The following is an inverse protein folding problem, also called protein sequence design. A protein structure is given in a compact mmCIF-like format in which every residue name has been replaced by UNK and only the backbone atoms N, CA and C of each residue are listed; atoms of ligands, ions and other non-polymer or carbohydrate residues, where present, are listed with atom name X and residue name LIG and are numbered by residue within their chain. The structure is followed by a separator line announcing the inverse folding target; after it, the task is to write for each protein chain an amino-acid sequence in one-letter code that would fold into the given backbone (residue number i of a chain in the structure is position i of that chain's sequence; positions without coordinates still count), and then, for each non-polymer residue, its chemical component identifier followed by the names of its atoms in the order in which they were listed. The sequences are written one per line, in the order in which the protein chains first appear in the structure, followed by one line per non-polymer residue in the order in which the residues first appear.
data_IF_036151197647
#
_entry.id   IF_036151197647
#
_cell.length_a   1.000
_cell.length_b   1.000
_cell.length_c   1.000
_cell.angle_alpha   90.00
_cell.angle_beta   90.00
_cell.angle_gamma   90.00
#
_symmetry.space_group_name_H-M   'P 1'
#
loop_
_entity.id
_entity.type
_entity.pdbx_description
1 polymer ?
#
# COMPACT_ATOMS: atom_id res chain seq x y z
N UNK A 1 6.43 -9.71 8.64
CA UNK A 1 7.15 -9.67 7.57
C UNK A 1 7.97 -11.04 7.16
N UNK A 2 7.74 -11.60 8.07
CA UNK A 2 8.95 -12.98 7.41
C UNK A 2 8.66 -13.15 5.96
N UNK A 3 7.22 -13.50 5.55
CA UNK A 3 7.07 -13.60 3.89
C UNK A 3 7.44 -12.72 3.00
N UNK A 4 7.71 -11.43 2.86
CA UNK A 4 7.90 -10.16 2.37
C UNK A 4 9.38 -10.38 2.62
N UNK A 5 10.26 -10.76 3.28
CA UNK A 5 11.72 -10.86 3.17
C UNK A 5 11.98 -12.24 2.86
N UNK A 6 11.40 -12.98 2.66
CA UNK A 6 11.70 -14.82 1.96
C UNK A 6 12.52 -14.73 2.22
N UNK A 7 13.06 -16.23 2.02
CA UNK A 7 13.92 -17.42 2.61
C UNK A 7 14.58 -17.97 1.91
N UNK A 8 15.44 -19.04 1.41
CA UNK A 8 15.85 -20.11 1.01
C UNK A 8 14.98 -21.14 0.91
N UNK A 9 14.41 -21.37 2.61
CA UNK A 9 14.06 -22.26 2.86
C UNK A 9 12.38 -21.80 2.94
N UNK A 10 11.81 -23.46 3.40
CA UNK A 10 9.98 -23.04 3.05
C UNK A 10 9.75 -22.31 4.60
N UNK A 11 10.58 -21.71 5.49
CA UNK A 11 10.14 -21.39 6.73
C UNK A 11 8.96 -19.83 6.28
N UNK A 12 9.36 -19.10 5.36
CA UNK A 12 8.70 -17.46 5.46
C UNK A 12 7.90 -17.83 4.10
N UNK A 13 7.56 -19.71 3.84
CA UNK A 13 6.37 -19.45 2.93
C UNK A 13 5.05 -18.84 3.02
N UNK A 14 3.93 -18.64 2.95
CA UNK A 14 2.63 -18.49 3.27
C UNK A 14 2.38 -19.65 4.04
N UNK A 15 1.71 -19.27 5.30
CA UNK A 15 1.51 -20.92 5.90
C UNK A 15 0.18 -21.09 5.92
N UNK A 16 -0.12 -22.08 5.75
CA UNK A 16 -1.76 -22.87 5.12
C UNK A 16 -2.82 -22.16 6.01
N UNK A 17 -2.75 -21.40 7.05
CA UNK A 17 -3.19 -20.90 7.64
C UNK A 17 -3.36 -19.57 7.57
N UNK A 18 -2.88 -18.79 6.99
CA UNK A 18 -2.18 -17.37 6.40
C UNK A 18 -3.96 -17.01 6.36
N UNK A 19 -4.12 -15.63 6.77
CA UNK A 19 -5.27 -14.95 6.20
C UNK A 19 -5.20 -14.39 4.74
N UNK A 20 -6.01 -14.40 3.72
CA UNK A 20 -5.95 -13.68 2.52
C UNK A 20 -5.36 -12.24 1.93
N UNK A 21 -5.59 -11.65 3.30
CA UNK A 21 -5.24 -10.44 3.97
C UNK A 21 -3.49 -10.02 4.08
N UNK A 22 -2.87 -11.17 4.88
CA UNK A 22 -1.61 -11.74 5.02
C UNK A 22 -1.00 -11.87 4.03
N UNK A 23 -1.12 -12.84 3.10
CA UNK A 23 -0.48 -13.28 1.50
C UNK A 23 -0.79 -12.06 1.02
N UNK A 24 -2.07 -11.21 0.61
CA UNK A 24 -1.71 -10.02 -0.31
C UNK A 24 -1.00 -8.99 0.19
N UNK A 25 -0.88 -8.26 1.43
CA UNK A 25 0.01 -7.72 2.10
C UNK A 25 1.58 -8.51 1.90
N UNK A 26 1.59 -9.24 2.19
CA UNK A 26 3.02 -10.24 1.76
C UNK A 26 3.63 -9.98 0.56
N UNK A 27 2.22 -10.61 -0.73
CA UNK A 27 3.36 -10.53 -1.59
C UNK A 27 3.35 -9.12 -2.41
N UNK A 28 2.56 -7.99 -2.56
CA UNK A 28 2.45 -6.65 -2.22
C UNK A 28 3.66 -6.32 -2.18
N UNK A 29 4.18 -6.36 -0.47
CA UNK A 29 5.31 -5.55 -0.02
C UNK A 29 7.01 -6.92 -0.60
N UNK A 30 6.76 -7.95 -0.88
CA UNK A 30 7.50 -8.75 -1.91
C UNK A 30 7.97 -8.57 -3.24
N UNK A 31 6.97 -7.52 -3.61
CA UNK A 31 6.97 -7.08 -4.94
C UNK A 31 7.72 -6.15 -5.00
N UNK A 32 8.23 -5.09 -4.11
CA UNK A 32 8.52 -3.94 -3.59
C UNK A 32 9.79 -4.18 -3.30
N UNK A 33 9.98 -4.97 -2.82
CA UNK A 33 11.60 -5.44 -1.86
C UNK A 33 12.72 -5.18 -3.16
N UNK A 34 13.50 -4.96 -2.95
CA UNK A 34 14.93 -5.06 -3.68
C UNK A 34 15.37 -6.17 -3.69
N UNK A 35 15.37 -7.31 -4.95
CA UNK A 35 15.18 -8.98 -5.49
C UNK A 35 13.84 -9.31 -4.80
N UNK A 36 13.29 -8.63 -4.83
CA UNK A 36 12.07 -9.82 -4.16
C UNK A 36 11.19 -10.23 -5.40
N UNK A 37 11.29 -11.50 -5.47
CA UNK A 37 10.76 -12.19 -6.75
C UNK A 37 10.04 -13.49 -5.89
N UNK A 38 8.62 -13.31 -6.41
CA UNK A 38 7.55 -14.66 -6.34
C UNK A 38 7.91 -15.67 -7.23
N UNK A 39 8.19 -16.84 -6.39
CA UNK A 39 8.98 -17.97 -6.71
C UNK A 39 7.02 -18.49 -7.98
N UNK A 40 8.24 -18.92 -9.06
CA UNK A 40 7.31 -19.71 -10.37
C UNK A 40 8.08 -21.00 -10.88
N UNK A 41 6.89 -21.93 -11.17
CA UNK A 41 7.75 -22.87 -11.96
C UNK A 41 7.92 -22.37 -13.62
N UNK A 42 8.96 -22.39 -14.03
CA UNK A 42 9.56 -22.42 -15.37
C UNK A 42 8.49 -22.69 -16.33
N UNK A 43 7.91 -23.91 -16.34
CA UNK A 43 6.94 -24.06 -16.51
C UNK A 43 5.48 -23.76 -17.36
N UNK A 44 5.40 -23.63 -18.60
CA UNK A 44 3.83 -22.69 -18.73
C UNK A 44 3.90 -21.35 -18.84
N UNK A 45 2.62 -21.11 -18.15
CA UNK A 45 2.19 -19.15 -18.09
C UNK A 45 2.18 -19.08 -16.50
N UNK A 46 3.02 -19.69 -15.30
CA UNK A 46 2.89 -19.37 -13.99
C UNK A 46 4.20 -18.18 -13.79
N UNK A 47 4.95 -18.42 -14.31
CA UNK A 47 6.10 -17.13 -14.15
C UNK A 47 5.09 -15.42 -14.97
N UNK A 48 4.29 -15.70 -16.06
CA UNK A 48 2.98 -14.55 -15.81
C UNK A 48 2.02 -13.98 -15.49
N UNK A 49 1.85 -15.30 -14.82
CA UNK A 49 0.51 -15.46 -13.60
C UNK A 49 1.05 -14.32 -12.16
N UNK A 50 2.59 -15.18 -11.74
CA UNK A 50 3.13 -14.11 -10.60
C UNK A 50 3.37 -12.88 -10.84
N UNK A 51 3.95 -12.63 -12.14
CA UNK A 51 4.42 -11.15 -12.33
C UNK A 51 3.05 -10.19 -12.05
N UNK A 52 1.63 -11.06 -12.72
CA UNK A 52 0.81 -9.94 -12.82
C UNK A 52 -0.11 -9.79 -11.35
N UNK A 53 0.05 -11.35 -10.47
CA UNK A 53 -0.28 -10.87 -9.21
C UNK A 53 0.71 -9.97 -8.62
N UNK A 54 2.41 -10.10 -8.65
CA UNK A 54 2.61 -8.85 -7.77
C UNK A 54 2.58 -7.54 -8.58
N UNK A 55 2.74 -7.01 -9.26
CA UNK A 55 1.98 -5.85 -9.75
C UNK A 55 0.50 -5.11 -9.30
N UNK A 56 -0.32 -6.26 -9.52
CA UNK A 56 -1.81 -6.03 -8.90
C UNK A 56 -1.86 -5.90 -7.38
N UNK A 57 -0.81 -6.46 -6.75
CA UNK A 57 -1.07 -6.37 -5.09
C UNK A 57 -0.26 -5.16 -4.87
N UNK A 58 0.45 -4.43 -5.51
CA UNK A 58 1.37 -3.79 -5.32
C UNK A 58 0.72 -1.99 -6.18
N UNK A 59 0.02 -2.24 -6.88
CA UNK A 59 -1.33 -1.17 -7.28
C UNK A 59 -1.98 -0.84 -6.58
N UNK A 60 -2.88 -2.35 -5.46
CA UNK A 60 -3.99 -1.82 -4.92
C UNK A 60 -2.99 -1.89 -3.44
N UNK A 61 -1.82 -1.77 -3.22
CA UNK A 61 -1.38 -0.80 -2.22
C UNK A 61 -0.95 0.62 -1.82
N UNK A 62 -0.19 0.48 -3.71
CA UNK A 62 -0.24 2.12 -3.57
C UNK A 62 -1.40 3.23 -3.61
N UNK A 63 -2.53 2.29 -4.23
CA UNK A 63 -3.86 2.98 -4.37
C UNK A 63 -4.32 3.16 -3.01
N UNK A 64 -3.66 2.64 -1.97
CA UNK A 64 -4.15 2.61 -0.46
C UNK A 64 -3.66 3.59 0.01
N UNK A 65 -2.20 3.60 -0.57
CA UNK A 65 -1.43 4.76 0.50
C UNK A 65 -1.88 6.20 0.14
N UNK A 66 -2.19 6.10 -1.39
CA UNK A 66 -2.67 7.53 -2.16
C UNK A 66 -3.51 8.13 -1.45
N UNK A 67 -4.76 7.31 -1.04
CA UNK A 67 -6.09 7.41 -0.65
C UNK A 67 -5.63 8.10 0.70
N UNK A 68 -5.10 7.58 1.71
CA UNK A 68 -4.62 7.93 2.89
C UNK A 68 -3.92 8.84 3.21
N UNK A 69 -3.14 9.43 2.49
CA UNK A 69 -2.49 10.64 2.29
C UNK A 69 -2.94 11.54 1.47
N UNK A 70 -3.86 11.67 0.07
CA UNK A 70 -4.87 11.93 -0.09
C UNK A 70 -6.08 12.68 1.13
N UNK A 71 -6.61 11.84 1.94
CA UNK A 71 -7.80 12.05 3.11
C UNK A 71 -7.25 13.11 4.13
N UNK A 72 -5.54 12.92 4.46
CA UNK A 72 -4.86 13.14 5.29
C UNK A 72 -4.54 15.15 5.43
N UNK A 73 -4.04 14.95 3.89
CA UNK A 73 -4.04 16.35 3.12
C UNK A 73 -5.33 17.59 2.92
N UNK A 74 -6.61 16.68 2.48
CA UNK A 74 -7.76 17.59 2.83
C UNK A 74 -7.92 17.87 4.04
N UNK A 75 -7.90 16.89 5.16
CA UNK A 75 -8.29 17.37 6.35
C UNK A 75 -7.42 18.58 7.01
N UNK A 76 -5.68 18.79 6.66
CA UNK A 76 -5.53 19.86 6.67
C UNK A 76 -6.15 21.09 6.17
N UNK A 77 -6.06 20.87 4.89
CA UNK A 77 -6.70 21.89 4.03
C UNK A 77 -7.77 22.39 4.81
N UNK A 78 -9.27 21.73 5.15
CA UNK A 78 -9.77 21.84 5.57
C UNK A 78 -9.66 22.68 6.72
N UNK A 79 -8.99 22.44 7.69
CA UNK A 79 -8.74 23.21 9.17
C UNK A 79 -7.94 24.83 8.52
N UNK A 80 -6.71 24.76 7.71
CA UNK A 80 -6.04 25.97 6.98
C UNK A 80 -7.49 26.81 6.55
N UNK A 81 -8.14 26.06 5.84
CA UNK A 81 -9.40 27.44 5.16
C UNK A 81 -11.01 27.84 6.37
N UNK A 82 -10.91 26.63 7.21
CA UNK A 82 -11.70 27.46 8.70
C UNK A 82 -11.18 28.62 9.47
N UNK A 83 -9.63 27.90 9.90
CA UNK A 83 -8.95 29.55 10.42
C UNK A 83 -8.65 31.02 9.12
N UNK A 84 -8.77 30.59 8.35
CA UNK A 84 -8.85 31.55 7.49
C UNK A 84 -10.00 32.39 7.59
N UNK A 85 -10.84 31.76 7.21
CA UNK A 85 -12.58 32.34 7.12
C UNK A 85 -12.76 32.74 8.58
N UNK A 86 -12.64 32.01 9.63
CA UNK A 86 -12.61 33.08 10.96
C UNK A 86 -11.88 34.46 11.13
N UNK A 87 -10.61 34.62 10.73
CA UNK A 87 -9.75 35.96 10.59
C UNK A 87 -10.40 36.41 9.34
N UNK A 88 -10.98 35.77 9.01
CA UNK A 88 -11.55 37.34 7.74
C UNK A 88 -12.75 37.82 8.27
N UNK A 89 -13.68 36.77 8.80
CA UNK A 89 -14.68 37.54 9.48
C UNK A 89 -14.24 38.26 10.78
N UNK A 90 -13.72 38.01 11.95
CA UNK A 90 -13.11 38.64 12.80
C UNK A 90 -12.73 40.27 12.34
N UNK A 91 -11.56 40.43 11.12
CA UNK A 91 -10.75 41.62 10.28
C UNK A 91 -12.35 42.37 9.96
N UNK A 92 -13.87 41.60 9.32
CA UNK A 92 -14.66 42.59 8.80
C UNK A 92 -15.51 42.82 10.07
N UNK A 93 -15.41 42.48 11.06
CA UNK A 93 -16.24 42.80 12.09
C UNK A 93 -15.62 44.33 13.21
N UNK A 94 -15.03 44.31 12.92
CA UNK A 94 -13.35 45.58 13.37
C UNK A 94 -13.66 46.94 12.63
N UNK A 95 -14.54 47.01 11.80
CA UNK A 95 -14.70 48.22 10.51
C UNK A 95 -15.92 48.60 11.09
#
# INVERSE_FOLDING_TARGET
MAFAKGTNTAADLAKTAAKASEVAGGIALRSLVKEGKLASHTSGNDDKAVQAVGINAANKLLGAVENVIGKTINKILEKVKAEINEIRKSKAVGQ
#
